data_IF_733906760210
#
_entry.id   IF_733906760210
#
_cell.length_a   1.000
_cell.length_b   1.000
_cell.length_c   1.000
_cell.angle_alpha   90.00
_cell.angle_beta   90.00
_cell.angle_gamma   90.00
#
_symmetry.space_group_name_H-M   'P 1'
#
loop_
_entity.id
_entity.type
_entity.pdbx_description
1 polymer ?
#
# COMPACT_ATOMS: atom_id res chain seq x y z
N UNK A 1 -12.41 1.97 -10.31
CA UNK A 1 -11.28 2.05 -9.30
C UNK A 1 -11.70 2.00 -8.29
N UNK A 2 -13.12 1.87 -8.11
CA UNK A 2 -13.57 1.77 -6.52
C UNK A 2 -13.45 0.24 -6.09
N UNK A 3 -13.81 -0.37 -6.88
CA UNK A 3 -13.55 -2.42 -6.17
C UNK A 3 -11.71 -1.83 -5.96
N UNK A 4 -10.57 -1.81 -6.58
CA UNK A 4 -9.67 -1.94 -6.63
C UNK A 4 -9.68 -1.21 -5.21
N UNK A 5 -10.04 0.41 -5.16
CA UNK A 5 -9.61 0.77 -3.78
C UNK A 5 -10.15 -0.15 -2.60
N UNK A 6 -11.26 -0.34 -2.42
CA UNK A 6 -11.87 -1.25 -1.60
C UNK A 6 -10.99 -2.88 -1.47
N UNK A 7 -10.32 -3.22 -2.43
CA UNK A 7 -9.30 -4.34 -1.94
C UNK A 7 -8.00 -3.89 -1.26
N UNK A 8 -7.79 -2.62 -1.34
CA UNK A 8 -6.79 -2.47 -0.34
C UNK A 8 -6.26 -2.17 1.12
N UNK A 9 -7.59 -2.68 1.17
CA UNK A 9 -7.44 -2.92 2.37
C UNK A 9 -7.45 -4.80 3.28
N UNK A 10 -7.23 -5.32 1.87
CA UNK A 10 -6.81 -6.17 1.74
C UNK A 10 -7.48 -7.53 1.73
N UNK A 11 -7.74 -9.00 2.08
CA UNK A 11 -8.62 -9.91 2.38
C UNK A 11 -9.82 -9.87 3.69
N UNK A 12 -11.00 -10.22 3.35
CA UNK A 12 -11.94 -10.88 4.27
C UNK A 12 -11.51 -11.29 5.46
N UNK A 13 -11.53 -10.80 6.74
CA UNK A 13 -11.37 -11.10 8.00
C UNK A 13 -11.22 -12.80 8.43
N UNK A 14 -11.88 -13.69 7.29
CA UNK A 14 -11.54 -14.84 7.68
C UNK A 14 -10.32 -15.88 6.87
N UNK A 15 -10.20 -14.65 5.53
CA UNK A 15 -8.88 -15.20 4.50
C UNK A 15 -7.45 -14.85 5.62
N UNK A 16 -7.60 -13.91 6.43
CA UNK A 16 -6.45 -12.98 6.90
C UNK A 16 -6.06 -13.88 7.73
N UNK A 17 -4.43 -15.13 7.32
CA UNK A 17 -3.80 -15.68 8.36
C UNK A 17 -3.02 -15.03 9.34
N UNK A 18 -3.07 -13.67 8.67
CA UNK A 18 -2.33 -12.48 10.20
C UNK A 18 -3.06 -11.86 10.96
N UNK A 19 -4.33 -12.25 11.05
CA UNK A 19 -4.89 -11.17 11.59
C UNK A 19 -4.95 -11.30 13.36
N UNK A 20 -5.40 -12.46 13.77
CA UNK A 20 -4.40 -12.71 15.14
C UNK A 20 -3.93 -12.01 15.56
N UNK A 21 -2.81 -12.71 15.23
CA UNK A 21 -1.47 -12.27 15.74
C UNK A 21 -1.30 -10.61 15.74
N UNK A 22 -1.48 -9.72 14.56
CA UNK A 22 -1.30 -8.91 14.41
C UNK A 22 -2.18 -7.77 15.34
N UNK A 23 -3.46 -8.15 15.86
CA UNK A 23 -4.22 -8.04 16.59
C UNK A 23 -3.81 -7.93 17.65
N UNK A 24 -2.93 -9.22 18.12
CA UNK A 24 -2.74 -9.47 19.68
C UNK A 24 -1.37 -8.45 20.06
N UNK A 25 -0.71 -8.30 18.93
CA UNK A 25 0.37 -7.22 19.13
C UNK A 25 0.10 -5.62 18.76
N UNK A 26 -1.25 -5.40 18.72
CA UNK A 26 -1.96 -4.15 18.87
C UNK A 26 -0.86 -3.55 16.97
N UNK A 27 -0.35 -4.84 16.48
CA UNK A 27 0.29 -3.81 14.88
C UNK A 27 -1.24 -3.33 14.28
N UNK A 28 -1.93 -4.22 14.44
CA UNK A 28 -3.55 -3.97 13.49
C UNK A 28 -4.38 -3.88 15.51
N UNK A 29 -5.51 -2.29 14.78
CA UNK A 29 -5.71 -1.86 16.04
C UNK A 29 -7.63 -2.41 15.45
N UNK A 30 -7.51 -2.24 13.73
CA UNK A 30 -9.16 -2.56 13.40
C UNK A 30 -8.70 -3.50 12.23
N UNK A 31 -10.08 -4.37 12.36
CA UNK A 31 -9.71 -5.73 11.06
C UNK A 31 -10.02 -4.73 9.72
N UNK A 32 -9.44 -5.91 8.62
CA UNK A 32 -9.82 -5.40 7.35
C UNK A 32 -11.03 -5.08 6.87
N UNK A 33 -11.90 -5.84 7.57
CA UNK A 33 -13.36 -5.63 7.10
C UNK A 33 -13.64 -4.50 7.85
N UNK A 34 -13.12 -4.37 9.04
CA UNK A 34 -13.89 -2.78 10.16
C UNK A 34 -13.53 -1.69 9.41
N UNK A 35 -12.25 -1.67 8.79
CA UNK A 35 -11.52 -0.31 7.73
C UNK A 35 -12.30 -0.26 6.68
N UNK A 36 -12.49 -1.06 6.08
CA UNK A 36 -13.32 -1.37 4.67
C UNK A 36 -15.09 -0.81 5.12
N UNK A 37 -15.52 -1.03 5.67
CA UNK A 37 -16.88 -0.68 5.76
C UNK A 37 -16.90 0.69 6.05
N UNK A 38 -16.24 1.30 7.21
CA UNK A 38 -15.88 2.62 7.08
C UNK A 38 -15.48 3.35 6.15
N UNK A 39 -14.89 3.16 5.66
CA UNK A 39 -14.37 4.15 3.80
C UNK A 39 -15.72 3.76 3.18
N UNK A 40 -16.28 2.41 3.13
CA UNK A 40 -17.78 2.86 2.16
C UNK A 40 -18.76 4.01 2.92
N UNK A 41 -18.59 3.79 4.39
CA UNK A 41 -19.44 4.53 5.20
C UNK A 41 -19.03 6.31 4.85
N UNK A 42 -18.06 6.41 5.21
CA UNK A 42 -17.41 7.93 4.64
C UNK A 42 -17.40 8.49 3.07
N UNK A 43 -17.16 7.58 2.10
CA UNK A 43 -16.84 7.56 1.09
C UNK A 43 -17.90 7.96 0.19
N UNK A 44 -19.04 6.64 0.50
CA UNK A 44 -20.86 7.00 0.02
C UNK A 44 -20.92 8.62 -0.23
N UNK A 45 -21.54 8.91 0.84
CA UNK A 45 -21.60 10.56 1.05
C UNK A 45 -20.96 11.60 0.28
N UNK A 46 -19.34 11.34 0.19
CA UNK A 46 -18.53 11.89 -0.32
C UNK A 46 -19.01 11.97 -2.18
N UNK A 47 -19.29 10.71 -2.48
CA UNK A 47 -19.69 10.27 -3.94
C UNK A 47 -20.53 11.51 -4.01
N UNK A 48 -21.71 11.23 -3.55
CA UNK A 48 -23.02 11.76 -3.76
C UNK A 48 -23.08 13.18 -3.28
N UNK A 49 -22.24 13.48 -2.56
CA UNK A 49 -21.78 15.38 -2.52
C UNK A 49 -21.56 15.80 -4.11
N UNK A 50 -20.62 15.18 -4.94
CA UNK A 50 -19.76 14.93 -6.27
C UNK A 50 -21.19 14.86 -7.30
N UNK A 51 -22.00 14.36 -7.18
CA UNK A 51 -23.02 13.77 -8.24
C UNK A 51 -22.75 12.27 -8.80
N UNK A 52 -21.53 11.63 -8.49
CA UNK A 52 -20.74 10.43 -9.10
C UNK A 52 -21.79 9.27 -8.48
N UNK A 53 -22.01 8.18 -9.45
CA UNK A 53 -22.52 7.19 -8.80
C UNK A 53 -21.65 6.32 -8.49
N UNK A 54 -21.73 5.94 -7.53
CA UNK A 54 -20.75 4.34 -6.79
C UNK A 54 -21.14 2.97 -8.00
N UNK A 55 -20.07 2.51 -8.51
CA UNK A 55 -20.46 1.24 -9.40
C UNK A 55 -20.17 0.08 -8.36
N UNK A 56 -21.44 0.22 -7.62
CA UNK A 56 -21.96 -1.16 -6.93
C UNK A 56 -23.55 -1.31 -7.17
N UNK A 57 -23.62 -2.57 -8.10
CA UNK A 57 -25.54 -1.98 -7.74
C UNK A 57 -26.16 -2.67 -6.61
N UNK A 58 -25.62 -3.46 -5.93
CA UNK A 58 -26.02 -3.71 -4.09
C UNK A 58 -25.80 -2.94 -3.37
N UNK A 59 -25.15 -1.52 -3.29
CA UNK A 59 -24.66 -0.78 -2.45
C UNK A 59 -26.27 0.06 -1.88
N UNK A 60 -26.32 0.39 -1.31
CA UNK A 60 -27.75 0.50 -0.47
C UNK A 60 -27.49 0.95 1.42
N UNK A 61 -27.81 2.10 1.69
CA UNK A 61 -27.95 2.42 3.47
C UNK A 61 -28.82 1.30 4.00
N UNK A 62 -28.58 0.91 4.99
CA UNK A 62 -29.14 -0.14 5.77
C UNK A 62 -28.95 0.63 7.23
N UNK A 63 -30.21 1.02 7.21
CA UNK A 63 -30.58 1.81 8.76
C UNK A 63 -30.74 1.08 9.81
N UNK A 64 -30.79 -0.30 9.91
CA UNK A 64 -30.82 -0.91 11.16
C UNK A 64 -29.49 -1.12 11.66
N UNK A 65 -28.41 -1.41 10.34
CA UNK A 65 -27.19 -1.71 10.89
C UNK A 65 -26.29 -0.07 11.14
N UNK A 66 -26.38 0.77 10.48
CA UNK A 66 -26.22 2.73 10.54
C UNK A 66 -25.12 2.38 9.49
N UNK A 67 -25.09 1.40 8.48
CA UNK A 67 -23.70 1.21 7.43
C UNK A 67 -24.54 0.72 6.43
N UNK A 68 -23.08 1.40 5.16
CA UNK A 68 -23.50 0.47 3.86
C UNK A 68 -23.44 -0.65 3.45
N UNK A 69 -24.63 -1.58 3.30
CA UNK A 69 -24.55 -2.54 2.69
C UNK A 69 -23.74 -2.49 1.14
N UNK A 70 -22.65 -3.34 0.86
CA UNK A 70 -21.99 -3.04 -0.52
C UNK A 70 -22.06 -4.49 -1.06
N UNK A 71 -21.67 -4.57 -2.56
CA UNK A 71 -21.34 -5.60 -3.22
C UNK A 71 -20.13 -6.74 -2.50
N UNK A 72 -20.38 -7.95 -3.42
CA UNK A 72 -19.21 -8.74 -2.87
C UNK A 72 -18.03 -8.24 -4.06
N UNK A 73 -16.59 -8.25 -3.13
CA UNK A 73 -15.15 -8.13 -3.61
C UNK A 73 -15.03 -9.36 -5.01
N UNK A 74 -15.04 -8.87 -6.00
CA UNK A 74 -14.00 -10.20 -6.83
C UNK A 74 -12.65 -10.81 -6.10
N UNK A 75 -12.80 -11.65 -5.92
CA UNK A 75 -11.50 -12.06 -4.60
C UNK A 75 -10.46 -13.08 -5.86
N UNK A 76 -11.06 -13.25 -6.48
CA UNK A 76 -9.67 -14.11 -7.35
C UNK A 76 -8.78 -13.24 -8.44
N UNK A 77 -9.92 -11.72 -8.46
CA UNK A 77 -9.10 -10.77 -9.48
C UNK A 77 -7.87 -10.22 -7.99
N UNK A 78 -8.13 -10.03 -6.90
CA UNK A 78 -7.67 -9.43 -5.89
C UNK A 78 -6.41 -10.15 -5.57
N UNK A 79 -6.64 -11.63 -5.82
CA UNK A 79 -5.63 -12.79 -5.61
C UNK A 79 -4.08 -13.07 -7.15
N UNK A 80 -5.24 -12.90 -7.97
CA UNK A 80 -4.11 -12.58 -9.02
C UNK A 80 -3.37 -11.13 -9.46
N UNK A 81 -4.11 -10.34 -8.63
CA UNK A 81 -3.04 -8.82 -8.76
C UNK A 81 -2.34 -9.18 -7.74
N UNK A 82 -2.16 -9.69 -6.25
CA UNK A 82 -1.46 -9.87 -5.30
C UNK A 82 -0.24 -10.97 -5.68
N UNK A 83 -0.64 -11.67 -6.75
CA UNK A 83 0.36 -13.14 -7.17
C UNK A 83 1.28 -12.19 -8.30
N UNK A 84 0.58 -11.25 -8.89
CA UNK A 84 1.68 -10.49 -10.13
C UNK A 84 0.93 -10.44 -11.10
N UNK A 85 0.07 -11.04 -11.80
CA UNK A 85 -0.77 -11.56 -12.83
C UNK A 85 -2.18 -10.20 -12.99
N UNK A 86 -1.76 -9.00 -12.57
CA UNK A 86 -2.60 -8.02 -12.76
C UNK A 86 -2.12 -7.05 -14.23
N UNK A 87 -2.93 -5.71 -14.05
CA UNK A 87 -2.77 -5.25 -15.24
C UNK A 87 -1.72 -4.10 -15.95
N UNK A 88 -0.71 -4.41 -14.37
CA UNK A 88 0.19 -2.98 -14.58
C UNK A 88 1.79 -3.92 -14.09
N UNK A 89 1.42 -5.09 -13.63
CA UNK A 89 2.30 -5.47 -12.53
C UNK A 89 3.81 -5.82 -13.16
N UNK A 90 4.23 -6.22 -14.10
CA UNK A 90 5.10 -6.34 -14.18
C UNK A 90 5.51 -5.13 -15.07
N UNK A 91 4.90 -4.48 -15.27
CA UNK A 91 5.36 -3.12 -15.93
C UNK A 91 5.93 -2.18 -14.37
N UNK A 92 5.19 -2.38 -13.59
CA UNK A 92 5.37 -1.49 -12.53
C UNK A 92 7.20 -2.36 -11.89
N UNK A 93 7.26 -3.33 -11.77
CA UNK A 93 8.37 -4.27 -10.95
C UNK A 93 9.33 -3.95 -12.53
N UNK A 94 9.51 -4.17 -14.03
CA UNK A 94 9.93 -3.87 -14.99
C UNK A 94 10.66 -2.10 -14.39
N UNK A 95 9.83 -0.85 -14.74
CA UNK A 95 10.09 0.32 -14.21
C UNK A 95 11.00 0.21 -12.92
N UNK A 96 10.86 -0.45 -12.07
CA UNK A 96 11.82 -0.12 -10.75
C UNK A 96 12.85 -1.11 -10.96
N UNK A 97 13.27 -2.37 -11.20
CA UNK A 97 14.06 -3.09 -12.00
C UNK A 97 15.04 -1.81 -12.54
N UNK A 98 14.89 -1.39 -13.68
CA UNK A 98 15.09 -0.54 -14.83
C UNK A 98 16.28 0.74 -14.22
N UNK A 99 15.18 1.47 -12.93
CA UNK A 99 15.74 2.63 -12.18
C UNK A 99 16.70 2.20 -11.53
N UNK A 100 16.28 1.01 -11.28
CA UNK A 100 17.69 0.70 -10.21
C UNK A 100 19.06 -0.14 -10.67
N UNK A 101 18.84 -0.65 -11.97
CA UNK A 101 20.50 -1.03 -12.45
C UNK A 101 20.75 0.08 -13.52
N UNK A 102 20.02 1.17 -13.98
CA UNK A 102 20.41 2.06 -14.54
C UNK A 102 21.18 2.95 -14.08
N UNK A 103 20.44 3.26 -12.56
CA UNK A 103 21.11 4.47 -12.01
C UNK A 103 22.07 3.33 -10.91
N UNK A 104 23.15 2.53 -11.23
CA UNK A 104 23.69 1.90 -10.22
C UNK A 104 25.08 2.59 -9.96
N UNK A 105 25.45 3.43 -10.86
CA UNK A 105 26.56 3.59 -11.13
C UNK A 105 26.89 5.10 -10.22
N UNK A 106 25.32 6.18 -10.24
CA UNK A 106 24.97 7.25 -9.24
C UNK A 106 25.22 6.59 -7.81
N UNK A 107 24.96 5.78 -7.41
CA UNK A 107 25.14 4.90 -5.98
C UNK A 107 26.60 4.20 -5.72
N UNK A 108 27.51 4.11 -6.72
CA UNK A 108 28.76 3.81 -6.71
C UNK A 108 29.12 5.18 -6.72
N UNK A 109 29.23 6.33 -7.44
CA UNK A 109 29.57 7.11 -7.35
C UNK A 109 29.76 7.80 -5.76
N UNK A 110 28.06 7.84 -5.36
CA UNK A 110 27.84 8.48 -4.06
C UNK A 110 28.90 7.92 -3.15
N UNK A 111 28.86 6.69 -2.95
CA UNK A 111 29.69 5.98 -1.97
C UNK A 111 31.12 6.22 -1.69
N UNK A 112 31.89 6.02 -3.40
CA UNK A 112 33.04 6.25 -3.55
C UNK A 112 33.44 8.10 -2.94
N UNK A 113 32.67 8.79 -3.44
CA UNK A 113 32.78 10.68 -2.62
C UNK A 113 32.73 10.39 -1.51
N UNK A 114 31.87 9.64 -0.86
CA UNK A 114 31.56 9.37 0.81
C UNK A 114 32.76 9.30 1.23
N UNK A 115 33.30 8.22 0.73
CA UNK A 115 34.84 7.27 1.02
C UNK A 115 35.90 8.42 1.19
N UNK A 116 36.22 8.34 -0.07
CA UNK A 116 37.09 9.70 -0.32
C UNK A 116 37.06 11.22 0.78
N UNK A 117 36.01 11.78 1.07
CA UNK A 117 35.50 12.95 2.22
C UNK A 117 36.24 12.19 3.23
N UNK A 118 35.40 10.88 3.94
CA UNK A 118 35.99 10.12 5.25
C UNK A 118 37.23 10.26 5.36
N UNK A 119 38.20 9.49 4.22
CA UNK A 119 39.55 9.86 4.48
C UNK A 119 40.20 11.23 4.33
N UNK A 120 39.45 12.22 4.08
CA UNK A 120 40.30 13.24 4.07
C UNK A 120 40.22 14.10 5.21
N UNK A 121 38.51 13.72 5.92
CA UNK A 121 38.53 14.18 7.16
C UNK A 121 39.42 13.61 8.68
N UNK A 122 39.74 12.17 8.10
CA UNK A 122 40.47 11.09 8.78
C UNK A 122 42.43 11.67 9.11
N UNK A 123 42.53 11.94 7.82
CA UNK A 123 43.74 12.94 7.46
C UNK A 123 44.10 13.92 8.20
N UNK A 124 42.72 15.12 7.89
CA UNK A 124 43.39 16.52 9.22
C UNK A 124 43.16 16.05 10.12
N UNK A 125 42.24 14.89 10.62
CA UNK A 125 42.43 15.09 12.40
C UNK A 125 44.01 14.12 13.02
N UNK A 126 44.62 13.15 12.11
CA UNK A 126 45.82 12.61 12.20
C UNK A 126 46.66 14.32 12.10
N UNK A 127 46.68 15.03 11.17
CA UNK A 127 47.98 15.79 11.36
C UNK A 127 47.22 16.84 12.37
N UNK A 128 46.14 16.98 13.13
CA UNK A 128 45.95 18.09 13.94
C UNK A 128 46.54 17.33 15.17
N UNK A 129 46.50 16.40 15.50
CA UNK A 129 47.17 15.22 16.93
C UNK A 129 48.14 15.19 17.12
N UNK A 130 49.07 15.11 15.94
CA UNK A 130 50.74 15.45 15.58
C UNK A 130 51.60 16.35 15.84
#
# INVERSE_FOLDING_TARGET
>A
WWWPSLMMFGPSDNDSKHTAQSMQWKIKRKTNDELRQQFVDVTVPQAEFLGITVPDPDLKWNEERGHYDFGEINWDEFWEVVKGNGPCNEQRLHARIKAHEEGAWVREAAMAYAEKRRKRKERKVAAQVA
#
